data_IF_967955410755
#
_entry.id   IF_967955410755
#
_cell.length_a   1.000
_cell.length_b   1.000
_cell.length_c   1.000
_cell.angle_alpha   90.00
_cell.angle_beta   90.00
_cell.angle_gamma   90.00
#
_symmetry.space_group_name_H-M   'P 1'
#
loop_
_entity.id
_entity.type
_entity.pdbx_description
1 polymer ?
#
# COMPACT_ATOMS: atom_id res chain seq x y z
N UNK A 1 5.40 2.60 -63.50
CA UNK A 1 5.97 3.62 -62.52
C UNK A 1 5.23 3.08 -61.46
N UNK A 2 4.15 3.59 -61.88
CA UNK A 2 2.23 3.02 -60.91
C UNK A 2 2.69 1.80 -60.14
N UNK A 3 3.02 0.89 -60.72
CA UNK A 3 2.66 -0.77 -59.99
C UNK A 3 4.29 -0.93 -58.77
N UNK A 4 5.12 -0.06 -59.02
CA UNK A 4 6.42 -0.35 -58.19
C UNK A 4 6.11 0.91 -56.59
N UNK A 5 5.44 1.73 -56.71
CA UNK A 5 5.00 2.67 -55.34
C UNK A 5 3.61 2.04 -54.77
N UNK A 6 2.92 0.80 -55.46
CA UNK A 6 2.06 -0.32 -54.59
C UNK A 6 2.96 -0.94 -53.72
N UNK A 7 3.87 -1.69 -54.18
CA UNK A 7 4.11 -2.85 -53.85
C UNK A 7 5.51 -1.99 -52.78
N UNK A 8 5.94 -1.07 -53.01
CA UNK A 8 6.51 -0.23 -51.43
C UNK A 8 5.78 0.11 -50.33
N UNK A 9 4.38 0.64 -51.18
CA UNK A 9 3.47 1.02 -49.89
C UNK A 9 2.70 -0.10 -48.89
N UNK A 10 3.12 -1.20 -50.14
CA UNK A 10 2.04 -2.45 -49.45
C UNK A 10 3.33 -2.78 -48.02
N UNK A 11 4.63 -2.98 -48.40
CA UNK A 11 5.71 -3.09 -47.37
C UNK A 11 5.90 -2.43 -46.76
N UNK A 12 5.83 -1.24 -46.28
CA UNK A 12 5.95 0.05 -45.61
C UNK A 12 4.94 -0.53 -44.34
N UNK A 13 3.53 -0.41 -45.07
CA UNK A 13 2.16 -0.66 -43.93
C UNK A 13 2.91 -2.22 -43.59
N UNK A 14 3.31 -3.28 -43.76
CA UNK A 14 3.62 -4.47 -42.81
C UNK A 14 4.63 -4.10 -41.98
N UNK A 15 5.89 -3.32 -41.90
CA UNK A 15 6.57 -2.87 -41.06
C UNK A 15 5.90 -2.50 -40.08
N UNK A 16 4.92 -1.54 -40.44
CA UNK A 16 4.98 -0.40 -39.09
C UNK A 16 3.84 -1.37 -37.96
N UNK A 17 3.26 -2.31 -38.71
CA UNK A 17 2.50 -3.05 -37.76
C UNK A 17 3.15 -4.69 -37.09
N UNK A 18 4.71 -4.26 -37.29
CA UNK A 18 5.67 -5.29 -36.56
C UNK A 18 5.49 -4.33 -34.62
N UNK A 19 5.95 -3.14 -35.00
CA UNK A 19 6.61 -2.57 -33.89
C UNK A 19 5.64 -2.12 -32.73
N UNK A 20 4.44 -2.39 -32.63
CA UNK A 20 3.61 -1.68 -31.64
C UNK A 20 3.40 -3.08 -30.61
N UNK A 21 3.85 -4.16 -30.38
CA UNK A 21 3.42 -5.89 -30.08
C UNK A 21 4.01 -5.01 -28.54
N UNK A 22 5.01 -4.26 -27.80
CA UNK A 22 5.81 -4.26 -26.60
C UNK A 22 5.24 -3.52 -25.77
N UNK A 23 3.97 -2.40 -25.96
CA UNK A 23 4.33 -1.83 -24.74
C UNK A 23 2.53 -2.23 -24.51
N UNK A 24 2.29 -3.45 -24.07
CA UNK A 24 0.91 -3.86 -23.76
C UNK A 24 1.26 -3.99 -22.49
N UNK A 25 2.65 -4.75 -21.92
CA UNK A 25 2.58 -5.46 -21.02
C UNK A 25 2.70 -4.94 -20.13
N UNK A 26 3.45 -3.55 -20.04
CA UNK A 26 3.69 -2.73 -19.09
C UNK A 26 1.94 -1.64 -18.15
N UNK A 27 1.03 -2.17 -19.12
CA UNK A 27 -0.09 -1.53 -19.00
C UNK A 27 -1.30 -2.21 -18.45
N UNK A 28 -0.51 -3.74 -18.33
CA UNK A 28 -1.39 -5.51 -17.69
C UNK A 28 -1.36 -5.21 -16.77
N UNK A 29 0.54 -5.20 -16.35
CA UNK A 29 0.96 -4.93 -14.72
C UNK A 29 0.55 -4.25 -13.48
N UNK A 30 0.23 -2.96 -14.36
CA UNK A 30 -0.46 -1.82 -13.06
C UNK A 30 -2.08 -1.80 -13.21
N UNK A 31 -2.85 -2.41 -13.71
CA UNK A 31 -4.20 -2.75 -14.02
C UNK A 31 -3.92 -3.39 -12.74
N UNK A 32 -3.77 -4.52 -12.91
CA UNK A 32 -3.88 -6.49 -11.95
C UNK A 32 -2.92 -5.47 -10.72
N UNK A 33 -2.41 -5.04 -10.57
CA UNK A 33 -1.62 -4.81 -9.28
C UNK A 33 -2.49 -3.82 -8.48
N UNK A 34 -3.20 -2.91 -8.99
CA UNK A 34 -4.35 -2.00 -8.46
C UNK A 34 -5.43 -2.45 -8.06
N UNK A 35 -6.28 -3.53 -8.86
CA UNK A 35 -6.89 -4.38 -8.71
C UNK A 35 -6.76 -5.65 -7.20
N UNK A 36 -5.45 -6.27 -7.07
CA UNK A 36 -5.18 -6.89 -6.23
C UNK A 36 -4.57 -6.14 -5.05
N UNK A 37 -4.39 -4.84 -4.81
CA UNK A 37 -4.22 -4.00 -3.75
C UNK A 37 -5.67 -3.83 -3.46
N UNK A 38 -6.50 -3.64 -3.96
CA UNK A 38 -7.40 -3.13 -3.61
C UNK A 38 -8.38 -3.91 -3.09
N UNK A 39 -8.50 -5.17 -3.41
CA UNK A 39 -8.89 -6.76 -2.53
C UNK A 39 -8.14 -6.95 -1.14
N UNK A 40 -6.33 -6.37 -0.94
CA UNK A 40 -6.11 -6.69 0.27
C UNK A 40 -6.63 -5.40 0.94
N UNK A 41 -6.59 -3.95 0.49
CA UNK A 41 -7.25 -2.83 1.32
C UNK A 41 -8.73 -3.22 1.84
N UNK A 42 -9.95 -3.84 0.87
CA UNK A 42 -10.52 -4.60 1.47
C UNK A 42 -10.88 -5.56 2.31
N UNK A 43 -10.35 -6.34 2.09
CA UNK A 43 -9.96 -7.42 3.55
C UNK A 43 -9.31 -6.57 4.98
N UNK A 44 -8.82 -5.49 4.60
CA UNK A 44 -8.18 -5.14 6.08
C UNK A 44 -9.26 -4.06 6.22
N UNK A 45 -9.97 -3.45 5.00
CA UNK A 45 -11.26 -2.46 6.12
C UNK A 45 -12.69 -3.40 6.15
N UNK A 46 -12.61 -4.69 6.38
CA UNK A 46 -13.75 -5.65 6.36
C UNK A 46 -13.35 -6.55 7.57
N UNK A 47 -12.20 -6.14 8.02
CA UNK A 47 -11.49 -6.99 9.48
C UNK A 47 -11.44 -8.15 9.25
N UNK A 48 -11.09 -8.68 7.57
CA UNK A 48 -10.69 -9.76 7.16
C UNK A 48 -9.12 -9.54 7.60
N UNK A 49 -8.62 -10.29 8.19
CA UNK A 49 -6.97 -10.27 8.62
C UNK A 49 -6.56 -11.21 8.29
N UNK A 50 -7.14 -12.81 8.08
CA UNK A 50 -6.31 -13.62 7.84
C UNK A 50 -6.36 -13.73 5.92
N UNK A 51 -7.37 -12.95 5.76
CA UNK A 51 -7.57 -12.78 3.70
C UNK A 51 -6.66 -12.05 3.85
N UNK A 52 -6.39 -10.65 4.62
CA UNK A 52 -5.35 -9.63 4.29
C UNK A 52 -4.02 -10.06 4.20
N UNK A 53 -3.29 -10.76 5.38
CA UNK A 53 -2.42 -11.79 5.15
C UNK A 53 -2.57 -12.99 4.15
N UNK A 54 -3.01 -13.39 3.21
CA UNK A 54 -2.87 -14.11 2.16
C UNK A 54 -2.58 -13.19 0.98
N UNK A 55 -2.40 -11.69 1.04
CA UNK A 55 -1.56 -10.90 0.31
C UNK A 55 -0.48 -10.41 0.68
N UNK A 56 -0.18 -11.10 1.66
CA UNK A 56 1.58 -10.54 2.11
C UNK A 56 2.24 -12.06 1.36
N UNK A 57 3.88 -11.60 1.01
CA UNK A 57 4.73 -12.27 0.92
C UNK A 57 5.11 -13.42 1.71
N UNK A 58 5.13 -14.56 1.09
CA UNK A 58 5.23 -15.42 2.35
C UNK A 58 6.41 -15.63 2.94
N UNK A 59 7.49 -15.14 2.71
CA UNK A 59 8.55 -14.95 3.32
C UNK A 59 8.80 -14.36 4.21
N UNK A 60 7.58 -13.07 4.82
CA UNK A 60 7.26 -12.29 5.65
C UNK A 60 7.12 -12.98 6.65
N UNK A 61 6.61 -14.32 6.37
CA UNK A 61 6.63 -15.38 7.41
C UNK A 61 7.31 -16.46 7.94
N UNK A 62 8.65 -16.28 7.25
CA UNK A 62 10.12 -16.69 7.47
C UNK A 62 10.51 -15.80 9.06
N UNK A 63 10.37 -14.62 8.80
CA UNK A 63 10.46 -13.89 10.08
C UNK A 63 9.66 -13.55 11.04
N UNK A 64 8.12 -13.62 10.96
CA UNK A 64 7.21 -13.13 11.59
C UNK A 64 6.32 -14.40 11.92
N UNK A 65 5.62 -14.73 13.19
CA UNK A 65 4.65 -15.76 13.04
C UNK A 65 3.12 -15.01 12.51
N UNK A 66 2.79 -15.47 11.59
CA UNK A 66 1.33 -15.08 11.19
C UNK A 66 0.22 -15.17 11.89
N UNK A 67 -0.04 -16.01 12.66
CA UNK A 67 -1.16 -15.98 13.71
C UNK A 67 -1.04 -14.76 14.65
N UNK A 68 0.29 -14.85 15.12
CA UNK A 68 0.48 -13.60 16.05
C UNK A 68 0.12 -12.29 14.89
N UNK A 69 0.77 -12.03 13.91
CA UNK A 69 0.27 -11.07 13.16
C UNK A 69 -1.11 -10.58 12.82
N UNK A 70 -1.95 -11.69 13.01
CA UNK A 70 -3.38 -11.35 12.65
C UNK A 70 -3.97 -10.91 14.22
N UNK A 71 -3.42 -11.77 15.41
CA UNK A 71 -3.91 -10.96 16.69
C UNK A 71 -3.56 -9.19 16.58
N UNK A 72 -1.87 -8.99 16.59
CA UNK A 72 -1.34 -7.40 16.61
C UNK A 72 -2.67 -6.93 15.55
N UNK A 73 -3.50 -6.96 14.24
CA UNK A 73 -4.25 -6.63 13.46
C UNK A 73 -5.24 -6.40 14.50
N UNK A 74 -6.19 -7.26 15.00
CA UNK A 74 -7.08 -7.22 16.00
C UNK A 74 -7.23 -6.43 16.72
N UNK A 75 -5.49 -6.74 17.55
CA UNK A 75 -5.45 -5.90 18.80
C UNK A 75 -5.65 -3.88 18.29
N UNK A 76 -4.89 -3.59 17.40
CA UNK A 76 -5.06 -2.39 16.49
C UNK A 76 -6.13 -2.05 16.53
N UNK A 77 -6.82 -2.75 15.54
CA UNK A 77 -8.81 -2.20 15.16
C UNK A 77 -9.45 -2.53 16.31
N UNK A 78 -9.64 -3.54 16.72
CA UNK A 78 -10.47 -3.95 17.53
C UNK A 78 -10.62 -3.96 18.79
N UNK A 79 -10.27 -2.54 19.57
CA UNK A 79 -9.57 -2.27 20.84
C UNK A 79 -10.68 -1.83 21.22
N UNK A 80 -11.39 -2.10 23.19
CA UNK A 80 -12.21 -1.84 23.71
C UNK A 80 -12.35 0.51 23.98
N UNK A 81 -10.95 0.86 23.72
CA UNK A 81 -10.98 2.33 24.16
C UNK A 81 -10.99 2.78 22.82
N UNK A 82 -10.58 2.37 21.77
CA UNK A 82 -10.72 3.21 20.09
C UNK A 82 -11.47 2.65 19.31
N UNK A 83 -12.12 3.18 18.68
CA UNK A 83 -12.96 3.47 16.92
C UNK A 83 -12.08 3.23 16.09
N UNK A 84 -11.45 1.99 15.03
CA UNK A 84 -10.71 2.77 14.12
C UNK A 84 -11.60 2.40 12.81
N UNK A 85 -11.54 3.06 11.94
CA UNK A 85 -12.30 3.34 10.61
C UNK A 85 -11.58 3.75 9.33
N UNK A 86 -11.43 2.17 8.52
CA UNK A 86 -10.65 2.85 7.25
C UNK A 86 -11.78 3.36 6.50
N UNK A 87 -11.25 4.71 5.84
CA UNK A 87 -12.42 5.37 4.87
C UNK A 87 -11.72 4.52 3.42
N UNK A 88 -10.61 4.83 3.00
CA UNK A 88 -10.10 4.89 1.79
C UNK A 88 -8.43 4.26 1.95
N UNK A 89 -8.04 3.40 1.00
CA UNK A 89 -6.89 3.19 0.23
C UNK A 89 -7.18 3.10 -1.03
N UNK A 90 -5.86 4.05 -1.65
CA UNK A 90 -5.51 4.18 -2.74
C UNK A 90 -4.10 4.34 -3.16
N UNK A 91 -3.77 3.81 -4.52
CA UNK A 91 -2.80 3.62 -4.97
C UNK A 91 -2.34 4.91 -5.62
N UNK A 92 -1.13 5.91 -5.37
CA UNK A 92 -0.56 6.77 -5.31
C UNK A 92 -0.01 6.98 -6.61
N UNK A 93 1.15 6.19 -6.58
CA UNK A 93 2.44 6.47 -7.76
C UNK A 93 2.61 4.79 -7.54
N UNK A 94 3.53 4.55 -8.97
CA UNK A 94 4.13 3.27 -9.02
C UNK A 94 5.23 3.51 -9.71
N UNK A 95 6.72 2.99 -9.62
CA UNK A 95 7.67 3.08 -9.65
C UNK A 95 7.87 2.07 -11.08
N UNK A 96 9.07 2.64 -11.70
CA UNK A 96 10.07 1.24 -12.38
C UNK A 96 9.71 -0.14 -11.99
N UNK A 97 9.25 -1.33 -12.97
CA UNK A 97 9.50 -2.86 -12.74
C UNK A 97 10.96 -2.58 -12.11
N UNK A 98 10.86 -3.81 -11.15
CA UNK A 98 12.23 -4.30 -11.15
C UNK A 98 12.46 -5.80 -11.47
N UNK A 99 13.46 -6.55 -11.69
CA UNK A 99 13.04 -8.13 -12.49
C UNK A 99 14.36 -9.01 -11.22
N UNK A 100 14.40 -9.80 -10.79
CA UNK A 100 15.30 -10.25 -9.76
C UNK A 100 14.70 -11.71 -9.70
N UNK A 101 15.59 -12.54 -10.37
CA UNK A 101 15.08 -13.94 -10.94
C UNK A 101 14.14 -14.19 -11.17
N UNK A 102 13.41 -15.11 -10.33
CA UNK A 102 12.08 -15.37 -10.74
C UNK A 102 10.70 -14.70 -10.12
N UNK A 103 11.19 -13.67 -9.58
CA UNK A 103 10.19 -12.45 -9.14
C UNK A 103 10.40 -11.17 -9.36
N UNK A 104 9.26 -10.67 -9.84
CA UNK A 104 8.92 -8.78 -10.30
C UNK A 104 8.53 -8.64 -9.27
N UNK A 105 9.17 -7.19 -8.90
CA UNK A 105 8.72 -6.16 -7.68
C UNK A 105 8.07 -4.83 -8.94
N UNK A 106 7.38 -4.12 -7.64
CA UNK A 106 6.90 -3.00 -8.50
C UNK A 106 6.94 -2.15 -7.12
N UNK A 107 7.82 -1.08 -6.80
CA UNK A 107 7.69 0.06 -6.17
C UNK A 107 6.66 0.67 -5.82
N UNK A 108 5.88 0.97 -4.92
CA UNK A 108 4.39 2.04 -5.08
C UNK A 108 4.00 2.71 -3.74
N UNK A 109 3.44 4.12 -4.06
CA UNK A 109 3.13 4.48 -2.79
C UNK A 109 1.48 4.29 -2.77
N UNK A 110 1.03 4.36 -1.35
CA UNK A 110 -0.13 4.33 -1.26
C UNK A 110 -0.75 5.40 -0.08
N UNK A 111 -1.73 6.01 -0.63
CA UNK A 111 -2.73 6.66 0.80
C UNK A 111 -3.69 6.40 1.26
N UNK A 112 -3.85 5.74 2.99
CA UNK A 112 -4.61 5.08 3.64
C UNK A 112 -5.35 6.74 4.33
N UNK A 113 -6.37 6.32 4.21
CA UNK A 113 -7.40 7.26 5.15
C UNK A 113 -7.92 6.65 6.08
N UNK A 114 -7.94 7.47 7.51
CA UNK A 114 -8.74 6.53 8.37
C UNK A 114 -9.22 7.65 9.23
N UNK A 115 -9.94 7.16 10.38
CA UNK A 115 -10.62 7.78 11.55
C UNK A 115 -10.25 7.18 12.89
N UNK A 116 -9.82 7.60 13.96
CA UNK A 116 -9.50 7.25 15.01
C UNK A 116 -10.53 7.43 15.96
N UNK A 117 -11.33 6.97 16.44
CA UNK A 117 -11.98 8.04 17.87
C UNK A 117 -11.76 7.18 19.17
N UNK A 118 -11.39 7.75 20.14
CA UNK A 118 -10.80 7.79 21.53
C UNK A 118 -12.78 7.34 21.95
N UNK A 119 -13.10 6.39 22.69
CA UNK A 119 -14.39 6.49 23.20
C UNK A 119 -14.07 7.00 24.90
N UNK A 120 -15.52 7.91 24.72
CA UNK A 120 -15.05 8.41 26.35
C UNK A 120 -14.03 9.63 26.33
N UNK A 121 -13.98 10.03 25.34
CA UNK A 121 -12.64 10.76 25.77
C UNK A 121 -12.90 12.08 26.27
N UNK A 122 -13.43 12.55 26.44
CA UNK A 122 -14.03 14.06 27.02
C UNK A 122 -15.28 14.11 28.11
N UNK A 123 -15.63 12.95 28.44
CA UNK A 123 -16.63 12.56 29.46
C UNK A 123 -16.42 13.01 30.66
N UNK A 124 -15.40 12.83 30.85
CA UNK A 124 -15.06 13.76 32.39
C UNK A 124 -14.39 15.09 32.42
N UNK A 125 -14.45 15.78 31.10
CA UNK A 125 -14.47 17.13 30.68
C UNK A 125 -15.02 18.30 29.95
N UNK A 126 -15.71 18.92 31.15
CA UNK A 126 -16.52 19.82 30.52
C UNK A 126 -16.10 21.46 30.26
N UNK A 127 -14.88 21.77 30.45
CA UNK A 127 -14.50 22.84 29.77
C UNK A 127 -13.21 23.07 28.54
N UNK A 128 -13.74 24.00 27.99
CA UNK A 128 -12.92 23.45 26.26
C UNK A 128 -11.37 23.62 26.07
N UNK A 129 -10.39 24.77 27.19
CA UNK A 129 -9.37 24.50 27.43
C UNK A 129 -8.86 23.32 27.61
N UNK A 130 -8.86 22.30 28.58
CA UNK A 130 -9.18 20.98 28.71
C UNK A 130 -9.02 19.96 27.55
N UNK A 131 -10.41 20.18 27.13
CA UNK A 131 -10.15 19.60 25.61
C UNK A 131 -9.41 19.81 24.75
N UNK A 132 -9.30 21.16 24.19
CA UNK A 132 -7.97 21.58 23.57
C UNK A 132 -6.72 21.05 23.54
N UNK A 133 -6.75 21.51 25.15
CA UNK A 133 -4.84 20.98 25.67
C UNK A 133 -5.13 19.10 25.18
N UNK A 134 -5.90 18.49 25.67
CA UNK A 134 -5.93 16.68 25.50
C UNK A 134 -5.98 16.63 23.93
N UNK A 135 -6.51 17.20 23.11
CA UNK A 135 -6.15 17.12 21.73
C UNK A 135 -5.18 17.16 21.48
N UNK A 136 -4.64 18.44 21.30
CA UNK A 136 -3.38 18.82 20.99
C UNK A 136 -2.29 17.60 21.42
N UNK A 137 -2.25 17.01 23.04
CA UNK A 137 -1.91 15.86 23.00
C UNK A 137 -1.58 15.00 22.56
N UNK A 138 -2.83 14.38 21.90
CA UNK A 138 -3.13 13.59 21.22
C UNK A 138 -2.44 13.56 20.06
N UNK A 139 -2.85 14.81 18.95
CA UNK A 139 -2.59 15.26 18.00
C UNK A 139 -0.46 15.05 17.59
N UNK A 140 0.20 15.65 18.56
CA UNK A 140 1.48 15.79 18.97
C UNK A 140 1.96 14.36 19.05
N UNK A 141 1.60 13.09 19.39
CA UNK A 141 1.45 12.09 19.97
C UNK A 141 1.60 10.88 18.45
N UNK A 142 0.38 11.30 17.68
CA UNK A 142 0.10 10.46 16.63
C UNK A 142 0.87 11.20 15.63
N UNK A 143 1.02 12.22 15.30
CA UNK A 143 2.53 13.14 14.57
C UNK A 143 3.98 12.57 14.53
N UNK A 144 4.13 12.25 16.28
CA UNK A 144 5.64 11.81 16.25
C UNK A 144 5.62 9.60 15.95
N UNK A 145 4.53 9.47 16.10
CA UNK A 145 3.90 7.90 15.63
C UNK A 145 3.83 7.74 14.13
N UNK A 146 3.39 8.78 13.33
CA UNK A 146 3.24 9.13 12.23
C UNK A 146 3.68 9.81 11.32
N UNK A 147 5.28 10.37 11.51
CA UNK A 147 5.65 11.07 10.82
C UNK A 147 5.46 11.98 9.43
N UNK A 148 4.99 10.82 8.78
CA UNK A 148 4.48 11.02 7.26
C UNK A 148 2.99 11.19 7.00
N UNK A 149 2.49 11.55 8.17
CA UNK A 149 0.77 11.68 8.12
C UNK A 149 0.33 13.00 8.23
N UNK A 150 -0.78 13.67 7.67
CA UNK A 150 -1.46 14.68 8.30
C UNK A 150 -2.23 13.92 8.86
N UNK A 151 -3.00 15.09 10.45
CA UNK A 151 -3.71 14.63 11.29
C UNK A 151 -4.22 15.52 11.62
N UNK A 152 -5.41 15.55 11.75
CA UNK A 152 -6.60 16.73 12.27
C UNK A 152 -7.66 15.97 13.08
N UNK A 153 -8.19 16.91 14.16
CA UNK A 153 -9.20 16.64 14.57
C UNK A 153 -10.45 17.10 14.09
N UNK A 154 -11.66 17.13 13.92
CA UNK A 154 -13.19 16.79 14.02
C UNK A 154 -13.73 16.70 14.92
N UNK A 155 -14.01 17.89 15.44
CA UNK A 155 -14.64 18.76 16.56
C UNK A 155 -16.11 18.13 16.46
N UNK A 156 -16.87 17.98 15.23
CA UNK A 156 -18.26 17.88 15.94
C UNK A 156 -18.40 16.24 15.57
N UNK A 157 -17.50 15.23 14.79
CA UNK A 157 -17.34 13.97 14.94
C UNK A 157 -16.89 13.12 16.34
N UNK A 158 -15.89 14.11 17.03
CA UNK A 158 -14.76 13.73 17.94
C UNK A 158 -13.95 12.63 17.66
N UNK A 159 -13.17 12.69 16.23
CA UNK A 159 -12.50 12.15 15.56
C UNK A 159 -11.16 12.52 15.18
N UNK A 160 -10.32 11.64 15.25
CA UNK A 160 -8.85 12.33 14.72
C UNK A 160 -8.92 11.72 12.78
N UNK A 161 -9.29 12.41 12.08
CA UNK A 161 -8.88 12.18 11.00
C UNK A 161 -7.36 12.11 10.46
N UNK A 162 -6.99 11.20 9.58
CA UNK A 162 -5.85 10.73 9.35
C UNK A 162 -5.30 10.04 8.09
N UNK A 163 -4.57 11.34 7.35
CA UNK A 163 -4.09 10.96 6.19
C UNK A 163 -2.32 10.63 5.83
N UNK A 164 -2.73 9.36 5.66
CA UNK A 164 -1.06 8.74 5.87
C UNK A 164 -0.74 8.63 4.02
N UNK A 165 0.40 9.19 3.53
CA UNK A 165 1.16 8.37 2.39
C UNK A 165 2.27 7.30 3.04
N UNK A 166 2.13 5.85 2.66
CA UNK A 166 2.92 4.77 2.73
C UNK A 166 2.99 4.17 1.73
N UNK A 167 4.85 3.43 1.98
CA UNK A 167 5.52 2.99 0.69
C UNK A 167 5.15 1.67 0.89
N UNK A 168 5.52 0.90 -0.17
CA UNK A 168 5.07 -0.31 -0.27
C UNK A 168 6.03 -0.81 -1.87
N UNK A 169 5.94 -2.57 -1.29
CA UNK A 169 6.48 -3.16 -2.61
C UNK A 169 5.29 -4.40 -2.98
N UNK A 170 5.21 -4.30 -4.27
CA UNK A 170 4.22 -5.55 -4.66
C UNK A 170 5.37 -6.29 -5.32
N UNK A 171 4.93 -8.03 -4.97
CA UNK A 171 6.21 -8.90 -5.56
C UNK A 171 4.94 -9.80 -5.93
N UNK A 172 5.34 -10.45 -6.98
CA UNK A 172 4.97 -11.58 -8.01
C UNK A 172 5.61 -12.21 -8.36
N UNK A 173 5.78 -13.75 -8.25
CA UNK A 173 6.26 -14.64 -9.00
C UNK A 173 6.12 -14.72 -10.62
N UNK A 174 7.09 -15.10 -11.32
CA UNK A 174 6.77 -15.03 -12.92
C UNK A 174 6.01 -15.84 -13.28
N UNK A 175 5.60 -17.07 -12.34
CA UNK A 175 4.63 -18.11 -12.51
C UNK A 175 3.16 -17.62 -12.00
N UNK A 176 3.50 -16.83 -11.11
CA UNK A 176 1.83 -16.72 -10.54
C UNK A 176 1.35 -14.90 -10.82
N UNK A 177 0.19 -14.98 -11.29
CA UNK A 177 -0.98 -13.99 -11.65
C UNK A 177 -1.23 -12.82 -10.11
N UNK A 178 -1.07 -13.44 -9.06
CA UNK A 178 -1.80 -12.41 -8.09
C UNK A 178 -0.32 -11.79 -7.10
N UNK A 179 -0.52 -10.61 -7.32
CA UNK A 179 0.22 -9.64 -6.37
C UNK A 179 0.25 -9.36 -5.11
N UNK A 180 1.49 -10.05 -4.56
CA UNK A 180 1.74 -9.82 -2.81
C UNK A 180 2.31 -8.28 -2.51
N UNK A 181 1.90 -7.87 -1.09
CA UNK A 181 2.17 -6.69 -1.25
C UNK A 181 3.41 -6.53 0.51
N UNK A 182 4.68 -5.75 0.20
CA UNK A 182 4.66 -5.79 1.54
C UNK A 182 4.95 -3.98 1.74
N UNK A 183 4.01 -3.59 3.00
CA UNK A 183 4.45 -2.28 3.42
C UNK A 183 5.58 -1.93 4.32
N UNK A 184 6.05 -1.16 4.06
CA UNK A 184 6.92 -0.81 4.48
C UNK A 184 7.25 0.42 5.40
N UNK A 185 7.45 -0.55 6.63
CA UNK A 185 7.10 -0.04 7.94
C UNK A 185 8.57 -0.03 8.77
N UNK A 186 8.69 1.04 9.57
CA UNK A 186 10.14 1.03 10.46
C UNK A 186 10.94 -0.21 11.17
N UNK A 187 10.02 -0.79 11.35
CA UNK A 187 10.24 -2.30 12.24
C UNK A 187 10.37 -3.46 11.11
N UNK A 188 10.74 -2.83 10.02
CA UNK A 188 11.15 -4.04 9.12
C UNK A 188 12.77 -4.07 8.31
N UNK A 189 13.16 -2.59 8.63
CA UNK A 189 14.52 -2.31 8.69
C UNK A 189 15.16 -3.28 9.19
N UNK A 190 15.61 -4.00 10.28
CA UNK A 190 16.62 -4.72 10.65
C UNK A 190 16.06 -5.99 10.09
N UNK A 191 15.33 -6.42 9.38
CA UNK A 191 15.00 -7.58 8.55
C UNK A 191 15.20 -7.69 7.07
N UNK A 192 15.15 -6.58 6.69
CA UNK A 192 14.52 -6.43 5.34
C UNK A 192 15.70 -6.83 4.08
N UNK A 193 17.08 -7.21 4.77
CA UNK A 193 18.00 -8.49 3.60
C UNK A 193 17.66 -9.68 4.13
N UNK A 194 16.57 -9.96 4.68
CA UNK A 194 15.94 -11.31 4.91
C UNK A 194 15.15 -11.33 3.74
N UNK A 195 14.50 -10.32 3.79
CA UNK A 195 13.09 -10.62 2.66
C UNK A 195 13.17 -10.47 1.83
N UNK A 196 14.05 -9.15 1.35
CA UNK A 196 14.35 -8.68 -0.13
C UNK A 196 15.74 -8.87 -0.75
N UNK A 197 16.28 -9.06 -2.28
CA UNK A 197 17.15 -9.54 -3.20
C UNK A 197 18.16 -7.92 -2.67
N UNK A 198 19.03 -7.99 -2.27
CA UNK A 198 20.34 -6.87 -2.15
C UNK A 198 19.79 -5.63 -3.66
N UNK A 199 19.40 -6.64 -4.38
CA UNK A 199 19.21 -5.82 -5.81
C UNK A 199 18.10 -4.79 -5.62
N UNK A 200 17.17 -5.57 -5.11
CA UNK A 200 15.94 -4.81 -4.84
C UNK A 200 16.01 -3.23 -3.58
N UNK A 201 16.44 -4.02 -3.12
CA UNK A 201 16.91 -3.05 -1.40
C UNK A 201 17.36 -1.62 -2.35
N UNK A 202 18.44 -2.34 -2.99
CA UNK A 202 19.71 -1.15 -3.74
C UNK A 202 19.07 -0.14 -4.70
N UNK A 203 17.93 -0.44 -5.27
CA UNK A 203 17.04 0.45 -5.91
C UNK A 203 15.83 0.58 -6.05
N UNK A 204 15.19 0.57 -4.42
CA UNK A 204 14.20 1.42 -3.84
C UNK A 204 14.83 1.96 -2.64
N UNK A 205 16.24 2.06 -2.43
CA UNK A 205 16.42 3.22 -1.47
C UNK A 205 16.06 2.17 0.03
N UNK A 206 15.59 1.05 0.32
CA UNK A 206 15.58 0.36 1.81
C UNK A 206 16.40 0.50 2.58
#
# INVERSE_FOLDING_TARGET
MQLQKKIVLKNLLLFVFLTTSFMGVAQSDEVQLKSDFAKYASALKSRQYTQATSYMPDNLFNVYNKEKLVQEMKQTFESADTEVKINSVEVVSMDSKIVDGSQVYIPFQFRQQFELKYINLFDATDDEQSRDSTTKFIVDMLNESLPDSSIRFDKKKEVFAIDNLKNALAVKSTTDDTWKFLVIEPSLKNVMGRLLPATVIQKTKL
#
